data_IF_255950322851
#
_entry.id   IF_255950322851
#
_cell.length_a   1.000
_cell.length_b   1.000
_cell.length_c   1.000
_cell.angle_alpha   90.00
_cell.angle_beta   90.00
_cell.angle_gamma   90.00
#
_symmetry.space_group_name_H-M   'P 1'
#
loop_
_entity.id
_entity.type
_entity.pdbx_description
1 polymer ?
#
# COMPACT_ATOMS: atom_id res chain seq x y z
N UNK A 1 -3.30 -13.84 -5.72
CA UNK A 1 -3.88 -12.19 -5.18
C UNK A 1 -2.68 -11.25 -5.32
N UNK A 2 -1.68 -11.30 -6.10
CA UNK A 2 -0.80 -10.56 -5.99
C UNK A 2 -1.12 -9.66 -7.42
N UNK A 3 -1.83 -9.30 -7.80
CA UNK A 3 -2.25 -8.64 -8.94
C UNK A 3 -2.04 -6.95 -9.19
N UNK A 4 -2.42 -6.89 -7.63
CA UNK A 4 -2.51 -4.94 -7.50
C UNK A 4 -1.12 -4.25 -7.37
N UNK A 5 0.15 -5.32 -7.06
CA UNK A 5 1.19 -4.29 -6.45
C UNK A 5 2.26 -4.32 -8.12
N UNK A 6 1.93 -5.22 -8.60
CA UNK A 6 2.42 -5.05 -10.31
C UNK A 6 1.82 -4.35 -11.58
N UNK A 7 0.45 -3.97 -11.18
CA UNK A 7 -0.85 -3.38 -11.83
C UNK A 7 -0.16 -1.90 -11.70
N UNK A 8 -0.64 -1.47 -10.44
CA UNK A 8 -0.09 -0.41 -9.74
C UNK A 8 1.62 0.36 -10.37
N UNK A 9 2.51 -0.77 -10.66
CA UNK A 9 3.96 -0.29 -11.66
C UNK A 9 3.57 0.12 -12.83
N UNK A 10 2.51 -0.69 -13.40
CA UNK A 10 1.99 -0.15 -14.84
C UNK A 10 1.16 0.90 -14.71
N UNK A 11 1.67 2.19 -14.58
CA UNK A 11 0.93 3.41 -14.57
C UNK A 11 -0.51 3.26 -14.37
N UNK A 12 -1.23 2.13 -13.44
CA UNK A 12 -2.80 2.41 -13.06
C UNK A 12 -3.24 3.24 -12.08
N UNK A 13 -3.88 3.62 -12.53
CA UNK A 13 -4.31 4.99 -11.64
C UNK A 13 -5.45 4.86 -10.23
N UNK A 14 -6.22 3.32 -10.29
CA UNK A 14 -7.05 3.14 -9.63
C UNK A 14 -7.25 1.71 -10.05
N UNK A 15 -8.08 1.05 -9.05
CA UNK A 15 -7.45 -0.67 -8.66
C UNK A 15 -9.38 -0.81 -8.14
N UNK A 16 -10.17 -1.28 -8.88
CA UNK A 16 -11.76 -1.39 -8.38
C UNK A 16 -11.68 -2.60 -8.61
N UNK A 17 -12.64 -3.32 -7.18
CA UNK A 17 -13.36 -4.70 -6.86
C UNK A 17 -14.55 -4.69 -7.55
N UNK A 18 -14.65 -5.55 -7.76
CA UNK A 18 -16.66 -5.87 -8.64
C UNK A 18 -17.26 -5.55 -7.42
N UNK A 19 -17.53 -6.81 -6.98
CA UNK A 19 -18.51 -7.31 -5.74
C UNK A 19 -17.83 -6.68 -4.66
N UNK A 20 -17.95 -6.02 -3.69
CA UNK A 20 -17.45 -5.45 -2.48
C UNK A 20 -17.42 -7.03 -1.49
N UNK A 21 -18.54 -7.44 -1.13
CA UNK A 21 -19.17 -8.64 -0.56
C UNK A 21 -20.18 -9.65 -0.87
N UNK A 22 -19.38 -10.84 -0.83
CA UNK A 22 -20.45 -11.27 -1.16
C UNK A 22 -20.68 -12.88 -0.21
N UNK A 23 -21.68 -13.77 0.20
CA UNK A 23 -21.71 -14.80 1.35
C UNK A 23 -20.69 -15.81 0.61
N UNK A 24 -20.72 -16.97 1.83
CA UNK A 24 -19.91 -17.88 1.40
C UNK A 24 -20.13 -19.38 0.33
N UNK A 25 -21.50 -18.98 -0.35
CA UNK A 25 -22.15 -19.43 -1.49
C UNK A 25 -22.09 -18.79 -3.10
N UNK A 26 -20.85 -17.68 -2.65
CA UNK A 26 -20.56 -16.66 -3.70
C UNK A 26 -21.74 -15.53 -4.38
N UNK A 27 -22.98 -15.60 -3.62
CA UNK A 27 -23.65 -14.85 -3.69
C UNK A 27 -24.26 -13.76 -3.03
N UNK A 28 -25.62 -13.49 -3.14
CA UNK A 28 -26.16 -13.07 -3.81
C UNK A 28 -25.76 -13.46 -5.65
N UNK A 29 -26.79 -14.15 -6.74
CA UNK A 29 -26.07 -13.89 -7.98
C UNK A 29 -27.83 -14.32 -9.09
N UNK A 30 -27.40 -13.63 -10.20
CA UNK A 30 -28.41 -14.27 -11.17
C UNK A 30 -28.02 -15.64 -11.54
N UNK A 31 -28.79 -16.49 -12.24
CA UNK A 31 -28.09 -17.76 -12.75
C UNK A 31 -27.42 -17.24 -14.21
N UNK A 32 -27.96 -15.97 -14.91
CA UNK A 32 -27.03 -15.22 -16.00
C UNK A 32 -26.31 -14.65 -15.35
N UNK A 33 -25.40 -14.80 -14.16
CA UNK A 33 -24.16 -14.16 -14.08
C UNK A 33 -23.10 -14.75 -14.61
N UNK A 34 -22.18 -13.81 -14.93
CA UNK A 34 -21.20 -14.29 -15.60
C UNK A 34 -20.12 -14.93 -14.82
N UNK A 35 -20.08 -14.79 -13.40
CA UNK A 35 -18.91 -15.80 -12.67
C UNK A 35 -20.30 -16.60 -11.47
N UNK A 36 -19.69 -17.67 -11.52
CA UNK A 36 -20.48 -19.02 -10.27
C UNK A 36 -20.17 -19.06 -9.81
N UNK A 37 -18.73 -18.56 -9.01
CA UNK A 37 -17.46 -18.66 -8.39
C UNK A 37 -16.59 -17.17 -7.63
N UNK A 38 -17.22 -16.08 -8.09
CA UNK A 38 -16.63 -15.46 -7.71
C UNK A 38 -16.38 -14.80 -6.16
N UNK A 39 -15.15 -14.03 -5.44
CA UNK A 39 -15.56 -13.72 -4.26
C UNK A 39 -15.10 -12.51 -4.19
N UNK A 40 -15.53 -11.99 -3.33
CA UNK A 40 -15.56 -10.49 -2.71
C UNK A 40 -14.11 -10.18 -2.02
N UNK A 41 -13.70 -9.39 -1.55
CA UNK A 41 -13.16 -8.61 -0.55
C UNK A 41 -13.08 -8.64 0.59
N UNK A 42 -14.77 -8.74 0.87
CA UNK A 42 -15.96 -9.57 2.34
C UNK A 42 -16.36 -10.18 1.75
N UNK A 43 -16.49 -11.55 2.91
CA UNK A 43 -17.28 -12.76 2.66
C UNK A 43 -18.36 -11.98 3.76
N UNK A 44 -19.58 -12.25 4.19
CA UNK A 44 -20.36 -11.89 4.44
C UNK A 44 -21.31 -13.78 4.99
N UNK A 45 -21.12 -13.91 6.33
CA UNK A 45 -21.91 -15.33 6.68
C UNK A 45 -22.44 -14.95 7.85
N UNK A 46 -23.72 -14.96 7.68
CA UNK A 46 -25.16 -15.13 8.64
C UNK A 46 -26.25 -16.26 8.98
N UNK A 47 -25.34 -17.10 9.60
CA UNK A 47 -26.27 -18.15 9.58
C UNK A 47 -27.44 -18.35 10.17
N UNK A 48 -28.09 -17.15 10.97
CA UNK A 48 -29.14 -17.25 12.05
C UNK A 48 -29.74 -15.50 11.66
N UNK A 49 -29.41 -14.65 10.62
CA UNK A 49 -29.74 -13.42 10.53
C UNK A 49 -28.91 -12.70 11.34
N UNK A 50 -28.10 -13.28 12.52
CA UNK A 50 -27.33 -11.99 12.95
C UNK A 50 -25.69 -12.50 13.02
N UNK A 51 -25.03 -11.05 13.07
CA UNK A 51 -24.09 -11.08 12.01
C UNK A 51 -22.85 -10.92 13.43
N UNK A 52 -22.31 -12.36 14.01
CA UNK A 52 -21.17 -12.81 14.37
C UNK A 52 -20.20 -13.91 14.27
N UNK A 53 -19.09 -13.56 14.13
CA UNK A 53 -18.41 -12.45 12.72
C UNK A 53 -19.35 -12.34 11.72
N UNK A 54 -20.36 -11.33 11.39
CA UNK A 54 -20.67 -11.01 9.93
C UNK A 54 -20.29 -10.98 8.84
N UNK A 55 -19.21 -11.27 8.76
CA UNK A 55 -17.92 -10.08 7.78
C UNK A 55 -16.45 -10.59 8.13
N UNK A 56 -15.77 -11.38 7.07
CA UNK A 56 -14.49 -11.83 6.82
C UNK A 56 -13.86 -11.14 6.05
N UNK A 57 -13.03 -10.55 5.97
CA UNK A 57 -12.06 -9.80 5.10
C UNK A 57 -10.97 -11.16 4.47
N UNK A 58 -11.59 -11.13 2.99
CA UNK A 58 -10.76 -11.62 2.20
C UNK A 58 -9.33 -11.35 2.07
N UNK A 59 -7.88 -11.53 1.24
CA UNK A 59 -6.92 -11.05 0.93
C UNK A 59 -6.77 -10.01 0.07
N UNK A 60 -8.30 -10.07 -1.00
CA UNK A 60 -8.43 -8.27 -1.90
C UNK A 60 -8.71 -7.81 -0.34
N UNK A 61 -9.64 -7.63 0.28
CA UNK A 61 -9.65 -6.72 0.70
C UNK A 61 -8.28 -5.91 1.86
N UNK A 62 -7.46 -7.19 2.19
CA UNK A 62 -6.06 -6.79 2.94
C UNK A 62 -5.30 -5.80 1.82
N UNK A 63 -5.01 -6.35 0.79
CA UNK A 63 -4.30 -5.57 -0.47
C UNK A 63 -5.27 -4.14 -0.66
N UNK A 64 -6.07 -4.40 -0.64
CA UNK A 64 -6.57 -2.91 -1.36
C UNK A 64 -6.50 -2.19 -0.27
N UNK A 65 -7.02 -2.38 0.90
CA UNK A 65 -7.11 -1.31 2.39
C UNK A 65 -5.47 -1.05 2.53
N UNK A 66 -4.29 -2.06 2.31
CA UNK A 66 -2.77 -1.69 2.24
C UNK A 66 -2.52 -0.02 1.05
N UNK A 67 -3.09 -0.41 0.25
CA UNK A 67 -3.24 0.54 -0.86
C UNK A 67 -4.09 1.75 -0.65
N UNK A 68 -5.01 1.67 -0.23
CA UNK A 68 -5.95 2.62 -0.06
C UNK A 68 -5.36 3.84 1.30
N UNK A 69 -4.89 3.30 2.37
CA UNK A 69 -3.93 3.59 3.11
C UNK A 69 -2.87 4.44 2.69
N UNK A 70 -1.81 3.88 1.82
CA UNK A 70 -1.04 4.20 1.32
C UNK A 70 -1.24 5.47 0.25
N UNK A 71 -2.44 5.91 -0.13
CA UNK A 71 -2.80 6.48 -1.41
C UNK A 71 -3.88 7.25 -1.29
N UNK A 72 -4.92 7.14 -0.89
CA UNK A 72 -6.43 7.90 -0.76
C UNK A 72 -6.11 8.72 0.65
N UNK A 73 -6.07 7.52 1.56
CA UNK A 73 -5.69 8.40 2.60
C UNK A 73 -4.67 9.54 3.09
N UNK A 74 -4.03 9.78 2.05
CA UNK A 74 -2.98 10.93 1.70
C UNK A 74 -3.52 11.67 1.66
N UNK A 75 -4.28 11.84 0.13
CA UNK A 75 -4.97 12.74 -0.42
C UNK A 75 -6.14 13.31 0.62
N UNK A 76 -7.00 12.61 1.09
CA UNK A 76 -7.67 13.20 1.65
C UNK A 76 -7.86 13.92 3.24
N UNK A 77 -6.17 14.15 3.75
CA UNK A 77 -6.14 14.87 4.71
C UNK A 77 -5.95 16.01 4.67
N UNK A 78 -6.48 16.89 3.66
CA UNK A 78 -5.57 18.59 3.27
C UNK A 78 -4.54 18.08 2.04
N UNK A 79 -4.08 19.04 1.55
CA UNK A 79 -2.89 19.29 0.75
C UNK A 79 -2.85 18.96 -0.65
N UNK A 80 -4.10 18.32 -1.27
CA UNK A 80 -4.02 17.64 -3.09
C UNK A 80 -3.75 16.22 -3.38
N UNK A 81 -4.00 15.32 -4.58
CA UNK A 81 -3.84 14.40 -4.82
C UNK A 81 -2.36 13.64 -4.51
N UNK A 82 -2.97 12.50 -4.27
CA UNK A 82 -1.67 11.48 -4.02
C UNK A 82 -1.26 10.92 -5.69
N UNK A 83 0.28 11.45 -5.59
CA UNK A 83 1.39 10.67 -6.49
C UNK A 83 1.56 9.48 -6.09
N UNK A 84 1.81 8.38 -6.98
CA UNK A 84 2.76 7.58 -6.98
C UNK A 84 3.98 8.27 -7.52
N UNK A 85 4.95 7.54 -6.55
CA UNK A 85 6.69 8.54 -6.76
C UNK A 85 7.41 7.38 -6.79
N UNK A 86 8.50 7.54 -7.79
CA UNK A 86 9.68 6.62 -7.69
C UNK A 86 10.68 6.55 -6.27
N UNK A 87 10.15 5.20 -6.03
CA UNK A 87 11.66 4.69 -5.28
C UNK A 87 12.71 4.27 -5.74
N UNK A 88 14.14 4.43 -5.32
CA UNK A 88 15.37 4.07 -5.85
C UNK A 88 16.08 3.34 -4.41
N UNK A 89 16.50 2.14 -4.62
CA UNK A 89 17.86 1.55 -3.79
C UNK A 89 18.92 1.87 -3.77
N UNK A 90 19.55 2.11 -2.44
CA UNK A 90 20.59 2.55 -2.34
C UNK A 90 21.94 1.53 -2.84
N UNK A 91 23.00 2.42 -3.86
CA UNK A 91 24.37 1.34 -4.15
C UNK A 91 24.33 0.10 -2.96
N UNK A 92 24.89 -1.39 -3.97
CA UNK A 92 25.11 -1.69 -3.07
C UNK A 92 26.04 -1.79 -1.84
N UNK A 93 27.15 -1.37 -1.90
CA UNK A 93 28.22 -0.63 -1.17
C UNK A 93 27.29 0.03 0.30
N UNK A 94 26.38 0.96 0.08
CA UNK A 94 26.06 1.75 0.95
C UNK A 94 24.82 1.19 1.78
N UNK A 95 24.71 -0.05 1.28
CA UNK A 95 22.71 -0.18 1.90
C UNK A 95 23.11 -1.16 3.21
N UNK A 96 23.99 -1.47 3.42
CA UNK A 96 24.10 -2.63 4.49
C UNK A 96 22.87 -3.78 4.31
N UNK A 97 22.24 -4.03 3.50
CA UNK A 97 21.52 -5.33 3.07
C UNK A 97 22.08 -5.95 1.83
N UNK A 98 21.61 -7.60 1.74
CA UNK A 98 21.94 -8.64 0.66
C UNK A 98 21.05 -8.35 -0.32
N UNK A 99 22.07 -8.27 -1.68
CA UNK A 99 21.06 -8.46 -2.82
C UNK A 99 19.96 -9.56 -2.88
N UNK A 100 19.98 -10.95 -2.10
CA UNK A 100 18.46 -11.68 -1.87
C UNK A 100 17.65 -10.91 -0.94
N UNK A 101 17.87 -10.21 -0.32
CA UNK A 101 16.72 -9.54 0.72
C UNK A 101 16.56 -8.21 -0.61
N UNK A 102 17.48 -7.80 -1.04
CA UNK A 102 16.39 -6.49 -1.75
C UNK A 102 15.46 -7.60 -2.86
N UNK A 103 15.53 -8.86 -3.07
CA UNK A 103 15.44 -9.53 -4.72
C UNK A 103 13.55 -10.02 -4.00
N UNK A 104 13.78 -9.92 -2.24
CA UNK A 104 12.35 -10.62 -2.21
C UNK A 104 11.44 -9.24 -1.12
N UNK A 105 11.56 -7.96 -1.35
CA UNK A 105 11.01 -6.94 -1.45
C UNK A 105 10.57 -6.26 -2.34
N UNK A 106 9.14 -6.08 -2.30
CA UNK A 106 8.32 -5.16 -3.16
C UNK A 106 7.80 -3.76 -2.76
N UNK A 107 8.68 -2.76 -2.96
CA UNK A 107 7.95 -1.49 -2.49
C UNK A 107 7.03 -0.68 -3.42
N UNK A 108 6.04 -0.01 -3.27
CA UNK A 108 5.27 0.88 -3.98
C UNK A 108 5.14 1.93 -2.91
N UNK A 109 5.62 3.65 -3.43
CA UNK A 109 5.66 4.60 -2.96
C UNK A 109 4.32 5.24 -3.62
N UNK A 110 3.73 6.08 -2.72
CA UNK A 110 2.81 7.81 -3.04
C UNK A 110 3.57 8.58 -2.09
N UNK A 111 2.88 9.83 -2.80
CA UNK A 111 3.48 10.91 -1.76
C UNK A 111 2.29 11.89 -2.04
N UNK A 112 1.70 12.86 -1.46
CA UNK A 112 0.67 13.84 -1.49
C UNK A 112 1.18 15.14 -0.52
N UNK A 113 0.88 16.47 -1.43
CA UNK A 113 1.43 17.51 -1.12
C UNK A 113 0.79 17.80 0.40
N UNK A 114 1.76 18.31 1.65
CA UNK A 114 0.86 18.76 2.47
C UNK A 114 -0.13 20.25 2.33
N UNK A 115 0.44 20.87 1.60
CA UNK A 115 -0.40 22.08 1.05
C UNK A 115 0.00 22.15 -0.60
N UNK A 116 -1.23 22.58 -0.91
CA UNK A 116 -1.46 23.57 -2.72
C UNK A 116 -1.94 21.71 -3.27
N UNK A 117 -2.42 22.03 -4.62
CA UNK A 117 -2.95 20.85 -5.21
C UNK A 117 -1.02 20.07 -6.07
N UNK A 118 -0.30 20.97 -6.12
CA UNK A 118 1.33 19.90 -6.72
C UNK A 118 2.24 19.83 -5.88
N UNK A 119 2.65 18.56 -5.74
CA UNK A 119 3.59 17.49 -4.95
C UNK A 119 4.72 18.84 -5.53
N UNK A 120 5.65 19.16 -4.10
CA UNK A 120 6.52 20.10 -3.90
C UNK A 120 7.71 18.98 -4.56
N UNK A 121 8.97 19.62 -5.34
CA UNK A 121 10.23 19.05 -5.63
C UNK A 121 11.48 18.43 -4.77
N UNK A 122 11.86 17.40 -5.18
CA UNK A 122 12.53 16.56 -4.05
C UNK A 122 13.49 17.67 -3.24
N UNK A 123 13.80 17.86 -2.05
CA UNK A 123 14.50 19.15 -1.59
C UNK A 123 16.14 18.17 -1.77
N UNK A 124 16.95 18.81 -2.36
CA UNK A 124 18.33 18.20 -2.53
C UNK A 124 19.27 18.62 -1.66
N UNK A 125 19.03 18.46 -0.46
CA UNK A 125 20.22 19.15 0.65
C UNK A 125 20.31 18.00 1.94
N UNK A 126 21.12 17.98 2.37
CA UNK A 126 21.38 17.77 3.71
C UNK A 126 20.23 18.57 4.79
N UNK A 127 18.88 17.42 4.49
CA UNK A 127 17.71 18.48 5.98
C UNK A 127 18.49 18.46 7.08
N UNK A 128 18.39 19.63 7.21
CA UNK A 128 18.96 20.23 9.03
C UNK A 128 17.31 19.37 10.13
N UNK A 129 18.61 18.92 11.03
CA UNK A 129 17.41 18.20 11.71
C UNK A 129 15.98 19.47 11.76
N UNK A 130 14.64 19.15 11.56
CA UNK A 130 13.39 20.30 11.56
C UNK A 130 13.23 20.80 10.54
N UNK A 131 13.94 20.47 9.26
CA UNK A 131 13.26 20.99 8.11
C UNK A 131 11.79 20.72 7.47
N UNK A 132 11.44 21.31 7.20
CA UNK A 132 10.16 21.76 7.06
C UNK A 132 9.17 20.77 6.13
N UNK A 133 8.83 19.76 6.93
CA UNK A 133 7.67 18.70 6.40
C UNK A 133 6.84 19.40 5.32
N UNK A 134 7.18 18.88 3.30
CA UNK A 134 6.46 19.59 2.26
C UNK A 134 4.95 18.22 2.37
N UNK A 135 5.42 17.31 2.60
CA UNK A 135 4.67 16.14 1.81
C UNK A 135 4.19 15.30 3.08
N UNK A 136 2.99 14.43 2.57
CA UNK A 136 3.11 12.82 3.17
C UNK A 136 3.41 11.64 2.16
N UNK A 137 4.47 10.96 2.80
CA UNK A 137 4.76 9.20 2.09
C UNK A 137 3.78 8.43 2.79
N UNK A 138 3.22 7.70 1.75
CA UNK A 138 2.67 6.15 1.93
C UNK A 138 3.72 5.47 1.19
N UNK A 139 4.47 4.26 2.12
CA UNK A 139 4.77 3.15 1.07
C UNK A 139 4.19 1.80 1.55
N UNK A 140 3.51 0.92 0.64
CA UNK A 140 3.22 -0.38 0.80
C UNK A 140 4.36 -1.46 0.53
N UNK A 141 4.90 -2.26 1.45
CA UNK A 141 6.16 -3.18 1.26
C UNK A 141 5.38 -4.33 1.41
N UNK A 142 5.86 -4.93 0.38
CA UNK A 142 5.99 -6.56 -0.02
C UNK A 142 6.98 -7.09 1.06
N UNK A 143 7.29 -7.88 2.16
CA UNK A 143 8.26 -8.85 2.43
C UNK A 143 8.05 -10.03 2.16
N UNK A 144 8.32 -10.62 1.00
CA UNK A 144 8.10 -12.25 0.80
C UNK A 144 9.56 -12.91 1.40
N UNK A 145 10.56 -12.37 1.42
CA UNK A 145 11.56 -12.86 2.78
C UNK A 145 11.00 -13.83 3.72
N UNK A 146 11.75 -14.82 4.11
CA UNK A 146 11.36 -15.39 5.09
C UNK A 146 12.10 -15.26 6.70
N UNK A 147 11.99 -13.79 7.01
CA UNK A 147 12.84 -13.16 7.29
C UNK A 147 12.52 -11.34 8.10
N UNK A 148 12.79 -10.91 8.79
CA UNK A 148 12.73 -9.23 9.13
C UNK A 148 13.66 -9.04 8.67
N UNK A 149 13.40 -7.81 7.91
CA UNK A 149 14.85 -7.05 7.15
C UNK A 149 14.22 -5.69 7.77
N UNK A 150 15.98 -5.14 8.17
CA UNK A 150 16.01 -3.95 8.63
C UNK A 150 16.05 -3.10 7.56
N UNK A 151 14.77 -1.97 7.21
CA UNK A 151 15.07 -1.02 6.04
C UNK A 151 15.35 0.44 6.63
N UNK A 152 16.16 1.35 5.66
CA UNK A 152 16.20 2.72 5.84
C UNK A 152 15.71 3.32 4.89
N UNK A 153 15.09 4.14 4.90
CA UNK A 153 13.91 5.32 3.85
C UNK A 153 14.40 6.42 4.11
N UNK A 154 15.26 7.88 3.13
CA UNK A 154 15.54 9.03 2.79
C UNK A 154 14.54 9.28 1.98
N UNK A 155 13.86 10.30 2.72
CA UNK A 155 12.90 11.53 1.65
C UNK A 155 13.32 12.77 1.88
N UNK A 156 13.41 13.58 1.07
CA UNK A 156 14.06 14.76 1.04
C UNK A 156 15.45 15.43 1.94
N UNK A 157 15.94 14.08 2.23
CA UNK A 157 17.38 14.07 3.44
C UNK A 157 16.95 13.54 4.91
N UNK A 158 15.22 13.62 4.96
CA UNK A 158 15.02 12.71 6.58
C UNK A 158 15.31 11.62 6.67
N UNK A 159 15.82 10.94 6.80
CA UNK A 159 16.07 9.19 7.45
C UNK A 159 15.12 8.91 8.46
N UNK A 160 14.43 7.73 7.59
CA UNK A 160 14.00 7.13 9.00
C UNK A 160 14.07 5.24 8.91
N UNK A 161 13.79 4.58 9.96
CA UNK A 161 14.21 2.96 9.79
C UNK A 161 13.02 2.43 10.02
N UNK A 162 12.82 1.25 9.87
CA UNK A 162 11.72 0.04 10.06
C UNK A 162 12.42 -1.33 10.04
N UNK A 163 11.49 -2.27 10.94
CA UNK A 163 12.20 -3.73 10.67
C UNK A 163 10.77 -4.30 9.98
N UNK A 164 10.84 -4.25 8.61
CA UNK A 164 10.26 -4.98 8.00
C UNK A 164 10.00 -6.85 8.44
N UNK A 165 8.82 -7.02 8.51
CA UNK A 165 7.95 -8.96 9.06
C UNK A 165 7.92 -9.35 8.10
N UNK A 166 8.15 -10.40 7.27
CA UNK A 166 7.33 -11.28 6.02
C UNK A 166 6.00 -11.04 6.02
N UNK A 167 5.46 -10.73 5.14
CA UNK A 167 3.92 -10.32 4.50
C UNK A 167 3.91 -8.73 4.14
N UNK A 168 2.83 -7.86 4.52
CA UNK A 168 2.16 -7.10 3.62
C UNK A 168 2.21 -6.00 4.54
N UNK A 169 3.65 -4.92 4.91
CA UNK A 169 3.08 -3.61 5.74
C UNK A 169 2.80 -2.03 4.67
N UNK A 170 2.07 -1.43 5.42
CA UNK A 170 1.76 0.04 4.91
C UNK A 170 2.69 1.01 6.08
N UNK A 171 3.08 1.76 5.64
CA UNK A 171 3.71 3.17 6.33
C UNK A 171 3.35 4.06 6.12
N UNK A 172 3.06 5.34 7.01
CA UNK A 172 2.45 6.55 6.33
C UNK A 172 3.42 7.41 7.53
N UNK A 173 3.74 8.51 6.56
CA UNK A 173 4.72 9.31 7.60
C UNK A 173 4.60 10.36 6.83
N UNK A 174 5.25 11.81 7.51
CA UNK A 174 5.41 13.32 6.90
C UNK A 174 6.65 13.35 7.05
N UNK A 175 6.78 13.61 5.41
CA UNK A 175 8.45 13.78 5.20
C UNK A 175 8.61 15.63 4.66
#
# INVERSE_FOLDING_TARGET
EQLYMPALRMDMRAALTWNLALDSAFGPRLDSAICSNCVGPLEITSPDHKLVPGVQAGPQFINMNHLNVASQDLGRIGGGTAHRVSSMWTPSNERGMSDSDMACLDPVTFAAPLKGANLPPPKTGKAANGADKTKRMGLVLLNQCDHSIKLAFSVDGIRTSYQARPGLTTLVWMA
#
